data_IF_500621636362
#
_entry.id   IF_500621636362
#
_cell.length_a   1.000
_cell.length_b   1.000
_cell.length_c   1.000
_cell.angle_alpha   90.00
_cell.angle_beta   90.00
_cell.angle_gamma   90.00
#
_symmetry.space_group_name_H-M   'P 1'
#
loop_
_entity.id
_entity.type
_entity.pdbx_description
1 polymer ?
#
# COMPACT_ATOMS: atom_id res chain seq x y z
N UNK A 1 -1.26 -9.29 -20.46
CA UNK A 1 -1.83 -8.43 -21.38
C UNK A 1 -3.25 -7.64 -20.78
N UNK A 2 -4.04 -8.65 -20.51
CA UNK A 2 -5.40 -7.95 -19.46
C UNK A 2 -5.20 -7.41 -18.70
N UNK A 3 -4.33 -8.04 -17.46
CA UNK A 3 -4.37 -8.08 -16.02
C UNK A 3 -3.24 -6.97 -15.85
N UNK A 4 -2.14 -6.55 -16.81
CA UNK A 4 -1.50 -5.68 -16.63
C UNK A 4 -2.51 -4.23 -16.96
N UNK A 5 -3.09 -4.23 -18.35
CA UNK A 5 -3.96 -3.18 -18.59
C UNK A 5 -4.73 -2.74 -17.23
N UNK A 6 -5.64 -3.74 -16.83
CA UNK A 6 -5.95 -3.37 -15.61
C UNK A 6 -5.76 -3.02 -14.10
N UNK A 7 -4.80 -3.30 -13.85
CA UNK A 7 -3.70 -2.98 -13.09
C UNK A 7 -3.32 -1.70 -13.36
N UNK A 8 -2.62 -1.02 -14.63
CA UNK A 8 -2.57 0.47 -14.87
C UNK A 8 -3.93 1.60 -14.86
N UNK A 9 -4.71 0.90 -15.54
CA UNK A 9 -5.93 1.53 -15.18
C UNK A 9 -6.75 1.70 -13.40
N UNK A 10 -6.95 0.95 -13.15
CA UNK A 10 -7.32 0.73 -11.46
C UNK A 10 -6.01 1.82 -10.77
N UNK A 11 -4.93 1.47 -11.19
CA UNK A 11 -3.40 2.47 -10.36
C UNK A 11 -3.95 4.02 -10.27
N UNK A 12 -4.02 4.06 -12.35
CA UNK A 12 -4.72 5.89 -12.98
C UNK A 12 -5.59 6.27 -12.34
N UNK A 13 -6.61 5.59 -12.11
CA UNK A 13 -7.41 6.42 -11.06
C UNK A 13 -7.47 6.58 -9.52
N UNK A 14 -6.68 5.38 -8.83
CA UNK A 14 -6.09 5.94 -7.57
C UNK A 14 -5.34 6.93 -7.46
N UNK A 15 -4.36 7.43 -8.22
CA UNK A 15 -3.38 7.76 -8.35
C UNK A 15 -4.21 9.57 -8.52
N UNK A 16 -5.36 9.28 -9.50
CA UNK A 16 -5.93 10.59 -9.50
C UNK A 16 -6.89 11.28 -8.07
N UNK A 17 -7.35 10.08 -7.57
CA UNK A 17 -8.35 10.09 -6.70
C UNK A 17 -7.45 11.22 -5.33
N UNK A 18 -6.59 10.36 -5.41
CA UNK A 18 -5.54 10.68 -4.11
C UNK A 18 -5.18 12.49 -4.02
N UNK A 19 -4.74 12.60 -5.55
CA UNK A 19 -4.35 13.89 -5.78
C UNK A 19 -5.38 14.90 -5.79
N UNK A 20 -6.91 14.27 -6.44
CA UNK A 20 -7.89 15.28 -5.96
C UNK A 20 -7.78 15.45 -4.11
N UNK A 21 -8.02 14.33 -3.49
CA UNK A 21 -8.46 14.54 -2.11
C UNK A 21 -7.40 15.09 -1.60
N UNK A 22 -5.95 15.52 -1.94
CA UNK A 22 -5.05 16.79 -1.69
C UNK A 22 -4.75 17.27 -2.06
N UNK A 23 -5.74 17.96 -3.11
CA UNK A 23 -6.18 19.21 -3.76
C UNK A 23 -7.46 19.67 -3.08
N UNK A 24 -8.09 18.96 -1.72
CA UNK A 24 -9.40 19.56 -1.26
C UNK A 24 -8.92 19.50 -0.04
N UNK A 25 -7.85 19.12 0.27
CA UNK A 25 -7.34 19.30 1.49
C UNK A 25 -6.43 20.72 1.57
N UNK A 26 -6.53 21.10 0.51
CA UNK A 26 -5.37 22.57 0.08
C UNK A 26 -4.28 22.40 -0.05
N UNK A 27 -3.70 20.96 -0.75
CA UNK A 27 -2.54 20.75 -0.97
C UNK A 27 -2.14 21.35 -2.70
N UNK A 28 -0.78 21.52 -2.82
CA UNK A 28 -0.56 22.24 -4.49
C UNK A 28 -0.23 20.77 -5.22
N UNK A 29 -0.55 21.17 -6.32
CA UNK A 29 -0.55 20.04 -7.34
C UNK A 29 1.22 19.18 -7.05
N UNK A 30 2.18 20.32 -6.77
CA UNK A 30 3.59 19.61 -6.42
C UNK A 30 3.42 19.19 -5.48
N UNK A 31 3.01 18.83 -4.19
CA UNK A 31 2.95 18.60 -2.89
C UNK A 31 2.42 17.38 -3.11
N UNK A 32 0.90 17.28 -3.98
CA UNK A 32 0.51 16.03 -3.71
C UNK A 32 1.26 14.77 -5.12
N UNK A 33 1.80 15.45 -6.05
CA UNK A 33 2.57 14.34 -6.98
C UNK A 33 4.04 13.63 -6.01
N UNK A 34 4.23 14.68 -4.94
CA UNK A 34 5.56 13.96 -3.86
C UNK A 34 4.67 13.01 -3.35
N UNK A 35 3.22 13.79 -2.54
CA UNK A 35 2.74 13.16 -1.65
C UNK A 35 2.34 11.50 -2.15
N UNK A 36 1.64 11.09 -3.34
CA UNK A 36 1.49 9.94 -3.68
C UNK A 36 3.42 9.27 -4.33
N UNK A 37 4.21 9.94 -4.46
CA UNK A 37 5.36 8.87 -4.51
C UNK A 37 5.75 8.38 -3.23
N UNK A 38 5.82 9.25 -2.01
CA UNK A 38 6.05 8.56 -0.93
C UNK A 38 5.24 9.39 0.09
N UNK A 39 4.10 8.10 -0.02
CA UNK A 39 2.65 7.98 0.56
C UNK A 39 3.50 7.99 2.27
N UNK A 40 4.63 7.27 2.55
CA UNK A 40 5.11 7.25 4.23
C UNK A 40 5.36 8.56 4.67
N UNK A 41 5.67 9.66 3.95
CA UNK A 41 6.33 11.19 4.22
C UNK A 41 4.41 11.53 5.06
N UNK A 42 3.62 11.19 4.53
CA UNK A 42 2.34 11.99 5.01
C UNK A 42 1.28 10.68 5.54
N UNK A 43 1.82 9.89 6.37
CA UNK A 43 0.59 9.03 7.06
C UNK A 43 1.28 9.26 8.39
N UNK A 44 0.04 9.53 9.32
CA UNK A 44 0.55 9.83 10.75
C UNK A 44 1.01 8.63 11.62
N UNK A 45 1.37 8.79 12.67
CA UNK A 45 2.18 7.84 13.32
C UNK A 45 1.03 6.66 13.89
N UNK A 46 0.00 6.99 13.79
CA UNK A 46 -0.93 5.15 13.97
C UNK A 46 -0.97 5.17 12.92
N UNK A 47 -1.46 5.33 11.49
CA UNK A 47 -1.74 5.06 10.48
C UNK A 47 -0.35 3.82 9.90
N UNK A 48 0.92 4.54 9.81
CA UNK A 48 1.92 3.72 10.39
C UNK A 48 2.02 2.67 11.09
N UNK A 49 1.99 2.37 12.22
CA UNK A 49 2.00 1.43 13.48
C UNK A 49 0.96 0.61 12.97
N UNK A 50 -0.37 0.74 12.11
CA UNK A 50 -1.69 0.33 11.97
C UNK A 50 -1.13 -1.08 10.40
N UNK A 51 -0.03 -0.05 9.66
CA UNK A 51 -0.04 -0.75 8.65
C UNK A 51 1.51 -1.78 8.58
N UNK A 52 2.77 -1.41 9.46
CA UNK A 52 3.29 -2.38 10.07
C UNK A 52 3.28 -3.64 10.79
N UNK A 53 1.72 -3.24 11.67
CA UNK A 53 1.24 -4.12 12.15
C UNK A 53 0.78 -5.34 11.56
N UNK A 54 0.06 -4.84 10.32
CA UNK A 54 -0.91 -5.95 9.30
C UNK A 54 0.10 -6.62 8.82
N UNK A 55 1.23 -5.49 8.07
CA UNK A 55 2.22 -6.84 7.54
C UNK A 55 2.71 -7.60 8.61
N UNK A 56 3.18 -7.33 9.64
CA UNK A 56 3.84 -8.24 10.64
C UNK A 56 3.08 -9.51 10.82
N UNK A 57 2.03 -9.50 11.00
CA UNK A 57 0.90 -10.45 10.94
C UNK A 57 1.01 -11.56 9.71
N UNK A 58 1.22 -10.80 8.04
CA UNK A 58 1.06 -11.57 7.13
C UNK A 58 2.62 -12.13 6.82
N UNK A 59 3.46 -11.39 7.69
CA UNK A 59 4.50 -12.47 7.63
C UNK A 59 4.81 -13.63 8.76
N UNK A 60 4.42 -13.80 9.81
CA UNK A 60 4.10 -14.17 10.79
C UNK A 60 3.33 -15.32 10.02
N UNK A 61 2.35 -14.96 9.24
CA UNK A 61 1.05 -16.75 8.90
C UNK A 61 2.20 -16.83 7.60
N UNK A 62 2.65 -16.15 7.05
CA UNK A 62 3.60 -17.10 5.86
C UNK A 62 4.79 -18.04 6.48
N UNK A 63 5.49 -17.21 7.53
CA UNK A 63 6.33 -18.03 7.98
C UNK A 63 5.82 -19.43 8.87
N UNK A 64 4.44 -19.27 9.53
CA UNK A 64 3.93 -20.54 9.74
C UNK A 64 3.38 -21.34 9.17
N UNK A 65 3.30 -21.03 7.60
CA UNK A 65 2.30 -21.66 6.41
C UNK A 65 3.61 -22.80 6.09
N UNK A 66 5.26 -21.86 5.88
CA UNK A 66 6.27 -22.54 5.47
C UNK A 66 6.65 -23.32 6.60
N UNK A 67 6.44 -23.19 7.60
CA UNK A 67 7.14 -23.99 8.81
C UNK A 67 6.23 -25.01 8.81
N UNK A 68 4.79 -25.31 8.83
CA UNK A 68 3.66 -26.16 8.92
C UNK A 68 3.96 -27.57 7.36
N UNK A 69 3.96 -26.54 6.46
CA UNK A 69 4.28 -27.50 5.17
C UNK A 69 5.92 -28.08 5.10
N UNK A 70 7.04 -27.97 5.99
CA UNK A 70 7.85 -28.38 6.11
C UNK A 70 7.76 -29.74 6.99
N UNK A 71 6.83 -29.85 8.15
CA UNK A 71 6.91 -30.46 8.71
C UNK A 71 5.86 -31.87 8.12
N UNK A 72 4.89 -31.42 7.26
CA UNK A 72 4.29 -32.37 6.52
C UNK A 72 4.78 -33.49 5.41
N UNK A 73 6.26 -32.82 5.23
CA UNK A 73 6.90 -33.38 4.05
C UNK A 73 8.05 -34.43 4.84
N UNK A 74 8.04 -34.76 6.07
CA UNK A 74 9.02 -35.29 6.96
C UNK A 74 8.47 -36.60 6.92
#
# INVERSE_FOLDING_TARGET
MKLLGISLFIGSILIGLAIEMDMLMGFTLRQSMRNVLNPFRVMETPEMFILFFILLLWVLDVLAALFLQKHKKM
#
